data_IF_600073814971
#
_entry.id   IF_600073814971
#
_cell.length_a   1.000
_cell.length_b   1.000
_cell.length_c   1.000
_cell.angle_alpha   90.00
_cell.angle_beta   90.00
_cell.angle_gamma   90.00
#
_symmetry.space_group_name_H-M   'P 1'
#
loop_
_entity.id
_entity.type
_entity.pdbx_description
1 polymer ?
#
# COMPACT_ATOMS: atom_id res chain seq x y z
N UNK A 1 45.76 41.76 -17.75
CA UNK A 1 46.36 40.43 -17.18
C UNK A 1 44.70 39.58 -17.20
N UNK A 2 44.17 39.17 -17.86
CA UNK A 2 42.56 38.40 -17.81
C UNK A 2 43.18 36.78 -17.21
N UNK A 3 42.94 36.54 -15.97
CA UNK A 3 43.21 35.49 -15.24
C UNK A 3 42.02 34.11 -15.77
N UNK A 4 42.71 33.22 -16.25
CA UNK A 4 41.86 31.92 -16.54
C UNK A 4 40.85 31.17 -16.00
N UNK A 5 39.50 31.27 -16.02
CA UNK A 5 38.88 30.62 -14.99
C UNK A 5 39.03 29.12 -15.64
N UNK A 6 39.68 28.27 -14.58
CA UNK A 6 40.15 26.86 -15.39
C UNK A 6 38.35 26.88 -14.44
N UNK A 7 37.61 25.76 -15.79
CA UNK A 7 36.56 25.07 -15.75
C UNK A 7 36.97 24.12 -15.00
N UNK A 8 37.29 23.58 -13.59
CA UNK A 8 36.85 22.19 -13.14
C UNK A 8 35.61 21.51 -13.11
N UNK A 9 35.25 21.00 -14.54
CA UNK A 9 34.33 19.46 -14.28
C UNK A 9 34.87 18.86 -13.79
N UNK A 10 34.80 18.92 -12.74
CA UNK A 10 34.89 17.11 -11.89
C UNK A 10 34.03 16.28 -12.68
N UNK A 11 34.36 15.33 -13.66
CA UNK A 11 33.73 14.33 -13.92
C UNK A 11 33.72 12.81 -12.55
N UNK A 12 32.74 13.48 -12.12
CA UNK A 12 32.40 12.63 -11.30
C UNK A 12 32.44 10.98 -11.71
N UNK A 13 33.67 10.42 -11.09
CA UNK A 13 33.76 9.07 -11.23
C UNK A 13 32.35 8.10 -11.69
N UNK A 14 32.71 7.40 -12.76
CA UNK A 14 31.57 6.88 -13.80
C UNK A 14 30.93 5.72 -12.03
N UNK A 15 29.76 6.15 -11.91
CA UNK A 15 29.03 5.01 -11.09
C UNK A 15 29.33 3.86 -11.26
N UNK A 16 30.13 2.93 -10.74
CA UNK A 16 30.05 1.70 -10.62
C UNK A 16 28.45 0.77 -11.08
N UNK A 17 28.03 -0.14 -11.49
CA UNK A 17 26.74 -0.61 -11.62
C UNK A 17 26.82 -1.20 -10.41
N UNK A 18 25.94 -1.14 -9.47
CA UNK A 18 25.50 -1.70 -8.63
C UNK A 18 24.75 -2.66 -8.01
N UNK A 19 24.84 -3.72 -7.47
CA UNK A 19 24.28 -4.94 -7.39
C UNK A 19 23.68 -5.19 -5.62
N UNK A 20 22.30 -5.42 -5.40
CA UNK A 20 22.13 -5.28 -4.05
C UNK A 20 21.11 -5.12 -4.07
N UNK A 21 20.20 -4.72 -2.18
CA UNK A 21 19.17 -4.41 -2.12
C UNK A 21 19.64 -2.79 -0.98
N UNK A 22 18.56 -2.34 -1.64
CA UNK A 22 18.18 -1.43 -0.83
C UNK A 22 17.03 -0.74 0.02
N UNK A 23 16.86 -0.73 1.26
CA UNK A 23 15.64 -0.75 2.26
C UNK A 23 16.18 0.79 2.28
N UNK A 24 14.60 1.50 1.74
CA UNK A 24 14.04 2.87 1.48
C UNK A 24 13.23 2.96 2.26
N UNK A 25 12.96 3.99 2.89
CA UNK A 25 11.64 4.66 4.15
C UNK A 25 10.99 5.23 2.92
N UNK A 26 10.18 4.86 2.15
CA UNK A 26 9.28 5.45 0.71
C UNK A 26 8.21 6.57 1.78
N UNK A 27 8.66 8.01 1.51
CA UNK A 27 7.56 9.18 2.46
C UNK A 27 5.96 9.00 1.54
N UNK A 28 5.35 9.78 2.09
CA UNK A 28 4.16 9.68 1.71
C UNK A 28 4.13 10.73 0.34
N UNK A 29 2.78 10.40 -0.31
CA UNK A 29 3.07 11.32 -1.64
C UNK A 29 3.67 10.35 -3.06
N UNK A 30 4.94 10.33 -2.95
CA UNK A 30 5.35 9.23 -4.83
C UNK A 30 4.96 8.10 -4.31
N UNK A 31 4.82 7.32 -5.69
CA UNK A 31 4.47 6.12 -5.96
C UNK A 31 5.65 5.31 -5.93
N UNK A 32 5.30 4.07 -5.46
CA UNK A 32 7.16 2.73 -5.52
C UNK A 32 7.82 2.62 -6.72
N UNK A 33 7.13 3.69 -7.55
CA UNK A 33 7.66 3.82 -9.39
C UNK A 33 8.74 4.50 -9.16
N UNK A 34 8.15 5.61 -9.11
CA UNK A 34 8.08 7.10 -9.13
C UNK A 34 9.62 7.35 -7.80
N UNK A 35 9.72 6.65 -6.81
CA UNK A 35 10.83 6.47 -5.96
C UNK A 35 12.04 5.92 -6.61
N UNK A 36 12.00 4.37 -7.87
CA UNK A 36 12.48 3.86 -8.08
C UNK A 36 13.33 4.79 -9.68
N UNK A 37 12.25 5.76 -9.68
CA UNK A 37 12.51 6.62 -11.07
C UNK A 37 13.72 7.48 -10.49
N UNK A 38 13.63 8.19 -9.18
CA UNK A 38 14.23 9.45 -8.62
C UNK A 38 15.55 8.85 -8.24
N UNK A 39 16.07 7.47 -7.83
CA UNK A 39 16.85 6.55 -7.88
C UNK A 39 17.70 6.29 -8.42
N UNK A 40 16.67 5.80 -9.93
CA UNK A 40 17.63 6.04 -11.40
C UNK A 40 18.57 6.76 -11.75
N UNK A 41 17.81 7.95 -11.39
CA UNK A 41 18.29 9.04 -12.01
C UNK A 41 19.52 10.07 -11.27
N UNK A 42 19.21 9.68 -9.51
CA UNK A 42 20.49 9.80 -9.19
C UNK A 42 21.37 8.72 -8.73
N UNK A 43 21.43 7.96 -9.31
CA UNK A 43 22.45 6.58 -9.32
C UNK A 43 23.08 6.62 -10.51
N UNK A 44 22.64 7.13 -11.49
CA UNK A 44 23.01 7.15 -13.15
C UNK A 44 22.56 5.86 -13.49
N UNK A 45 21.80 4.86 -12.81
CA UNK A 45 21.75 3.29 -13.40
C UNK A 45 20.79 2.95 -13.54
N UNK A 46 20.19 2.26 -14.84
CA UNK A 46 19.09 2.14 -15.09
C UNK A 46 18.11 0.76 -14.74
N UNK A 47 19.03 -0.53 -14.38
CA UNK A 47 18.76 -1.34 -13.76
C UNK A 47 18.03 -1.53 -12.53
N UNK A 48 17.32 -0.84 -12.00
CA UNK A 48 16.40 -0.48 -10.77
C UNK A 48 14.99 -1.23 -10.79
N UNK A 49 14.72 -1.87 -10.09
CA UNK A 49 13.18 -2.30 -9.83
C UNK A 49 13.10 -1.94 -8.07
N UNK A 50 11.84 -2.52 -7.46
CA UNK A 50 11.55 -2.75 -6.06
C UNK A 50 10.80 -3.97 -6.01
N UNK A 51 10.55 -4.60 -5.05
CA UNK A 51 9.66 -5.83 -4.42
C UNK A 51 8.51 -5.23 -3.55
N UNK A 52 7.65 -5.55 -3.56
CA UNK A 52 6.34 -4.73 -3.03
C UNK A 52 6.16 -3.17 -3.63
N UNK A 53 4.64 -3.04 -3.47
CA UNK A 53 4.14 -1.79 -4.08
C UNK A 53 3.80 -1.41 -2.89
N UNK A 54 3.90 -0.58 -2.28
CA UNK A 54 3.09 0.97 -1.51
C UNK A 54 2.24 1.75 -2.21
N UNK A 55 1.47 2.02 -1.67
CA UNK A 55 0.15 2.96 -2.04
C UNK A 55 1.11 4.71 -1.86
N UNK A 56 0.54 5.27 -2.54
CA UNK A 56 0.68 6.39 -2.72
C UNK A 56 0.63 7.42 -1.22
N UNK A 57 0.15 7.02 -0.54
CA UNK A 57 -0.45 7.44 0.76
C UNK A 57 0.33 6.81 1.34
N UNK A 58 1.24 5.38 1.65
CA UNK A 58 1.32 5.05 2.25
C UNK A 58 3.02 5.19 3.08
N UNK A 59 3.46 4.88 3.74
CA UNK A 59 5.05 4.90 4.00
C UNK A 59 5.65 4.05 4.74
N UNK A 60 6.66 3.60 4.51
CA UNK A 60 7.20 2.75 5.46
C UNK A 60 8.28 2.04 3.85
N UNK A 61 8.51 0.55 4.71
CA UNK A 61 9.84 -0.02 4.22
C UNK A 61 9.46 -0.42 2.33
N UNK A 62 10.17 0.11 1.69
CA UNK A 62 10.00 -0.61 0.27
C UNK A 62 11.30 -1.16 -0.25
N UNK A 63 11.26 -2.43 -0.52
CA UNK A 63 13.00 -2.90 -1.08
C UNK A 63 13.42 -2.54 -2.35
N UNK A 64 14.30 -1.69 -2.42
CA UNK A 64 14.56 -1.27 -3.89
C UNK A 64 15.70 -2.19 -4.28
N UNK A 65 15.83 -2.97 -5.74
CA UNK A 65 16.62 -4.00 -6.39
C UNK A 65 17.57 -3.12 -6.97
N UNK A 66 18.84 -3.31 -7.06
CA UNK A 66 19.55 -2.91 -7.66
C UNK A 66 20.49 -3.73 -8.68
N UNK A 67 20.72 -3.48 -9.86
CA UNK A 67 21.46 -4.81 -11.23
C UNK A 67 20.85 -6.31 -10.87
N UNK A 68 21.48 -7.13 -10.52
CA UNK A 68 21.62 -8.44 -10.51
C UNK A 68 20.47 -8.90 -9.68
N UNK A 69 20.39 -7.96 -8.37
CA UNK A 69 18.92 -8.51 -6.96
C UNK A 69 18.01 -8.15 -8.00
N UNK A 70 17.70 -7.62 -9.00
CA UNK A 70 15.93 -7.50 -9.53
C UNK A 70 15.79 -8.63 -10.12
N UNK A 71 16.50 -9.74 -10.30
CA UNK A 71 16.43 -11.35 -10.68
C UNK A 71 15.24 -12.00 -9.38
N UNK A 72 15.91 -11.58 -8.07
CA UNK A 72 15.39 -12.04 -7.00
C UNK A 72 14.24 -11.47 -6.85
N UNK A 73 13.44 -10.95 -7.45
CA UNK A 73 12.34 -9.65 -6.70
C UNK A 73 10.89 -10.72 -6.72
N UNK A 74 10.63 -11.66 -6.97
CA UNK A 74 9.50 -12.98 -6.97
C UNK A 74 9.93 -13.46 -5.03
N UNK A 75 11.11 -14.01 -5.25
CA UNK A 75 11.22 -14.56 -3.89
C UNK A 75 11.06 -14.33 -2.46
N UNK A 76 11.61 -12.37 -3.03
CA UNK A 76 11.77 -11.28 -1.80
C UNK A 76 10.03 -11.01 -2.00
N UNK A 77 9.14 -11.02 -2.68
CA UNK A 77 7.43 -10.57 -2.64
C UNK A 77 7.23 -12.02 -1.47
N UNK A 78 7.50 -13.66 -1.92
CA UNK A 78 6.89 -14.89 -1.29
C UNK A 78 7.82 -14.76 -0.02
N UNK A 79 8.76 -14.68 0.02
CA UNK A 79 9.55 -15.02 1.43
C UNK A 79 8.92 -14.06 2.29
N UNK A 80 8.12 -13.64 3.07
CA UNK A 80 7.32 -12.94 4.22
C UNK A 80 6.14 -12.63 4.68
N UNK A 81 6.23 -12.72 5.81
CA UNK A 81 4.50 -11.43 6.40
C UNK A 81 5.31 -10.51 6.23
N UNK A 82 4.45 -9.73 6.10
CA UNK A 82 4.92 -8.03 6.11
C UNK A 82 3.75 -7.08 7.07
N UNK A 83 4.30 -6.66 7.81
CA UNK A 83 3.75 -5.93 9.29
C UNK A 83 2.81 -4.30 8.51
N UNK A 84 1.95 -3.97 8.67
CA UNK A 84 1.30 -3.12 8.20
C UNK A 84 0.66 -2.90 9.78
N UNK A 85 0.94 -1.14 10.19
CA UNK A 85 0.56 -0.05 10.93
C UNK A 85 -0.87 0.41 10.02
N UNK A 86 -2.14 0.36 10.44
CA UNK A 86 -3.33 1.04 9.67
C UNK A 86 -4.41 1.74 10.10
N UNK A 87 -4.40 3.16 10.04
CA UNK A 87 -5.72 3.65 10.68
C UNK A 87 -6.82 3.62 9.30
N UNK A 88 -7.79 3.50 9.59
CA UNK A 88 -9.19 3.43 9.20
C UNK A 88 -10.04 4.18 9.64
N UNK A 89 -10.53 5.03 8.69
CA UNK A 89 -11.91 5.90 9.06
C UNK A 89 -13.12 5.47 8.36
N UNK A 90 -14.03 5.06 9.72
CA UNK A 90 -15.39 4.75 9.59
C UNK A 90 -16.13 5.96 8.95
N UNK A 91 -17.52 5.99 8.38
CA UNK A 91 -18.68 6.87 7.76
C UNK A 91 -18.28 7.36 6.59
N UNK A 92 -17.20 6.70 5.83
CA UNK A 92 -17.02 6.89 4.56
C UNK A 92 -16.99 6.05 3.11
N UNK A 93 -17.04 6.01 2.14
CA UNK A 93 -17.00 5.24 0.97
C UNK A 93 -16.17 5.75 0.01
N UNK A 94 -15.02 5.46 -0.51
CA UNK A 94 -13.89 6.20 -1.50
C UNK A 94 -14.40 5.12 -2.65
N UNK A 95 -14.02 5.29 -4.21
CA UNK A 95 -14.25 4.47 -5.04
C UNK A 95 -12.61 4.10 -5.02
N UNK A 96 -11.36 4.37 -4.13
CA UNK A 96 -10.05 3.56 -3.77
C UNK A 96 -10.11 2.58 -3.27
N UNK A 97 -10.87 2.73 -2.35
CA UNK A 97 -11.06 2.57 -0.45
C UNK A 97 -10.31 3.14 0.34
N UNK A 98 -9.26 4.35 -0.12
CA UNK A 98 -8.55 4.93 0.77
C UNK A 98 -9.33 6.57 0.69
N UNK A 99 -8.17 7.31 1.43
CA UNK A 99 -8.56 8.78 1.79
C UNK A 99 -8.62 9.29 0.55
N UNK A 100 -7.38 9.17 -0.58
CA UNK A 100 -7.41 10.13 -1.84
C UNK A 100 -8.40 9.77 -3.07
N UNK A 101 -9.25 8.64 -2.60
CA UNK A 101 -10.44 8.43 -4.02
C UNK A 101 -11.62 9.43 -3.74
N UNK A 102 -12.66 9.76 -4.68
CA UNK A 102 -13.48 10.09 -5.03
C UNK A 102 -15.14 9.40 -3.61
N UNK A 103 -15.28 10.45 -3.04
CA UNK A 103 -15.74 9.78 -2.36
C UNK A 103 -17.43 9.55 -2.82
N UNK A 104 -17.85 8.39 -2.30
CA UNK A 104 -19.17 8.01 -2.92
C UNK A 104 -20.07 7.81 -1.73
N UNK A 105 -20.47 7.62 -0.85
CA UNK A 105 -21.06 8.25 -0.27
C UNK A 105 -20.64 8.08 1.66
N UNK A 106 -21.24 9.09 2.11
CA UNK A 106 -21.02 9.13 4.14
C UNK A 106 -21.94 8.73 4.78
N UNK A 107 -21.77 8.13 5.95
CA UNK A 107 -22.47 7.61 6.39
C UNK A 107 -22.66 8.04 8.09
N UNK A 108 -23.89 8.53 8.83
CA UNK A 108 -23.33 9.48 9.85
C UNK A 108 -23.20 8.26 11.07
N UNK A 109 -22.09 8.05 12.40
CA UNK A 109 -21.98 6.89 12.97
C UNK A 109 -22.89 7.55 13.81
N UNK A 110 -23.61 8.12 14.09
CA UNK A 110 -24.50 8.01 15.68
C UNK A 110 -25.22 6.76 15.76
N UNK A 111 -25.65 6.46 15.21
CA UNK A 111 -26.83 5.30 15.55
C UNK A 111 -25.93 3.84 15.49
N UNK A 112 -24.95 3.89 14.95
CA UNK A 112 -24.02 2.55 14.87
C UNK A 112 -23.23 2.62 16.06
N UNK A 113 -22.76 3.76 16.76
CA UNK A 113 -22.34 4.17 17.95
C UNK A 113 -22.97 3.56 19.30
N UNK A 114 -24.48 4.41 19.35
CA UNK A 114 -25.31 4.63 19.96
C UNK A 114 -25.76 3.14 20.49
N UNK A 115 -26.08 2.09 19.21
CA UNK A 115 -26.20 1.16 19.60
C UNK A 115 -25.22 0.25 20.01
N UNK A 116 -23.90 0.44 20.24
CA UNK A 116 -22.96 -0.44 20.67
C UNK A 116 -22.30 -1.51 19.82
N UNK A 117 -23.21 -1.03 18.01
CA UNK A 117 -22.53 -2.12 17.65
C UNK A 117 -21.06 -2.18 16.55
N UNK A 118 -20.77 -0.63 16.74
CA UNK A 118 -19.43 -0.48 16.61
C UNK A 118 -19.00 0.02 18.25
N UNK A 119 -18.05 -1.00 18.91
CA UNK A 119 -17.47 -0.74 20.13
C UNK A 119 -16.04 -1.19 19.92
N UNK A 120 -15.67 -0.64 20.90
CA UNK A 120 -13.83 -1.24 21.23
C UNK A 120 -13.71 -2.80 21.22
N UNK A 121 -14.77 -3.35 21.93
CA UNK A 121 -14.60 -4.84 22.38
C UNK A 121 -15.05 -5.39 20.80
N UNK A 122 -16.26 -5.20 20.20
CA UNK A 122 -16.55 -5.49 18.94
C UNK A 122 -15.87 -5.13 17.96
N UNK A 123 -14.89 -4.79 18.26
CA UNK A 123 -13.90 -4.28 16.89
C UNK A 123 -12.76 -5.25 17.27
N UNK A 124 -12.36 -5.72 18.54
CA UNK A 124 -11.55 -6.39 18.76
C UNK A 124 -11.64 -7.69 18.72
N UNK A 125 -12.86 -8.29 18.75
CA UNK A 125 -13.15 -9.36 18.47
C UNK A 125 -13.11 -9.70 16.63
N UNK A 126 -14.16 -8.67 16.02
CA UNK A 126 -13.90 -8.64 14.71
C UNK A 126 -12.14 -8.55 13.88
N UNK A 127 -11.43 -7.91 14.40
CA UNK A 127 -10.06 -7.95 14.26
C UNK A 127 -9.27 -9.48 14.39
N UNK A 128 -9.82 -9.65 15.72
CA UNK A 128 -8.94 -11.09 15.92
C UNK A 128 -9.30 -11.76 14.91
N UNK A 129 -10.86 -12.42 15.00
CA UNK A 129 -10.71 -13.29 14.05
C UNK A 129 -10.48 -13.08 12.22
N UNK A 130 -9.98 -12.00 12.30
CA UNK A 130 -9.29 -11.82 10.51
C UNK A 130 -8.09 -13.28 10.78
N UNK A 131 -7.38 -14.02 11.92
CA UNK A 131 -6.26 -14.78 11.76
C UNK A 131 -6.72 -15.78 11.25
N UNK A 132 -5.66 -16.12 10.08
CA UNK A 132 -5.69 -17.55 9.08
C UNK A 132 -6.14 -17.08 7.59
N UNK A 133 -6.50 -18.18 6.87
CA UNK A 133 -6.58 -18.33 5.61
C UNK A 133 -8.28 -17.68 5.32
N UNK A 134 -7.66 -16.69 4.33
CA UNK A 134 -8.96 -15.63 3.57
C UNK A 134 -9.45 -15.32 2.40
N UNK A 135 -10.61 -15.41 2.17
CA UNK A 135 -10.67 -14.46 1.10
C UNK A 135 -10.86 -13.16 0.91
N UNK A 136 -10.23 -12.43 0.10
CA UNK A 136 -10.01 -10.72 0.11
C UNK A 136 -10.43 -10.71 -1.25
N UNK A 137 -11.77 -9.39 -1.52
CA UNK A 137 -11.84 -9.04 -2.71
C UNK A 137 -10.48 -7.91 -3.02
N UNK A 138 -10.01 -7.86 -4.56
CA UNK A 138 -9.10 -6.84 -4.57
C UNK A 138 -9.02 -6.04 -5.35
N UNK A 139 -9.10 -5.00 -4.28
CA UNK A 139 -9.24 -3.50 -4.78
C UNK A 139 -9.45 -3.00 -6.17
N UNK A 140 -10.45 -2.31 -6.77
CA UNK A 140 -10.94 -1.69 -8.20
C UNK A 140 -9.34 -0.99 -8.90
N UNK A 141 -8.71 -0.22 -7.85
CA UNK A 141 -7.36 0.67 -8.12
C UNK A 141 -6.39 0.14 -7.67
N UNK A 142 -6.33 -1.19 -8.20
CA UNK A 142 -4.52 -2.27 -7.99
C UNK A 142 -4.07 -2.42 -9.28
N UNK A 143 -2.78 -3.03 -8.89
CA UNK A 143 -2.07 -3.45 -9.67
C UNK A 143 -2.22 -4.88 -10.12
N UNK A 144 -2.64 -5.60 -9.57
CA UNK A 144 -3.78 -7.10 -10.40
C UNK A 144 -4.32 -6.99 -11.84
N UNK A 145 -3.89 -7.62 -12.53
CA UNK A 145 -4.16 -8.09 -14.02
C UNK A 145 -5.26 -8.60 -14.60
N UNK A 146 -6.18 -8.26 -15.47
CA UNK A 146 -7.36 -8.47 -15.92
C UNK A 146 -6.68 -8.28 -17.42
N UNK A 147 -6.67 -10.08 -17.35
CA UNK A 147 -6.44 -9.76 -19.31
C UNK A 147 -5.19 -8.98 -19.48
N UNK A 148 -3.77 -9.17 -18.98
CA UNK A 148 -3.07 -8.44 -18.80
C UNK A 148 -2.51 -7.12 -18.79
N UNK A 149 -4.23 -6.46 -18.70
CA UNK A 149 -4.06 -4.65 -18.17
C UNK A 149 -4.17 -5.08 -16.94
N UNK A 150 -3.53 -4.14 -15.92
CA UNK A 150 -3.68 -3.68 -14.30
C UNK A 150 -5.08 -3.02 -14.47
N UNK A 151 -5.79 -3.69 -13.02
CA UNK A 151 -7.18 -3.19 -12.98
C UNK A 151 -7.30 -1.13 -12.35
N UNK A 152 -6.14 -0.76 -11.99
CA UNK A 152 -6.46 0.80 -12.35
C UNK A 152 -6.50 1.56 -13.56
N UNK A 153 -6.48 0.78 -14.54
CA UNK A 153 -5.96 0.92 -15.83
C UNK A 153 -7.62 1.55 -16.29
N UNK A 154 -8.51 0.26 -16.10
CA UNK A 154 -9.69 0.15 -16.26
C UNK A 154 -10.37 0.79 -15.68
N UNK A 155 -10.18 1.40 -14.06
CA UNK A 155 -10.68 2.27 -13.33
C UNK A 155 -10.63 3.56 -13.61
N UNK A 156 -9.50 3.56 -14.15
CA UNK A 156 -8.89 4.77 -14.69
C UNK A 156 -9.85 5.67 -15.40
N UNK A 157 -10.14 4.84 -16.40
CA UNK A 157 -10.88 5.03 -17.54
C UNK A 157 -12.72 5.24 -17.25
N UNK A 158 -13.07 5.04 -16.27
CA UNK A 158 -14.40 4.62 -15.92
C UNK A 158 -15.04 3.35 -16.69
N UNK A 159 -14.21 2.23 -16.96
CA UNK A 159 -14.54 0.92 -17.28
C UNK A 159 -14.54 0.39 -16.05
N UNK A 160 -16.08 -0.89 -16.45
CA UNK A 160 -15.91 -1.80 -14.96
C UNK A 160 -14.79 -2.26 -14.94
N UNK A 161 -14.59 -2.59 -13.48
CA UNK A 161 -13.66 -3.49 -12.76
C UNK A 161 -13.92 -4.86 -12.62
N UNK A 162 -13.23 -5.92 -13.16
CA UNK A 162 -13.98 -7.19 -12.46
C UNK A 162 -14.10 -7.68 -11.13
N UNK A 163 -14.88 -8.27 -10.54
CA UNK A 163 -14.86 -8.31 -8.61
C UNK A 163 -13.63 -9.27 -8.88
N UNK A 164 -12.34 -9.33 -8.26
CA UNK A 164 -11.28 -10.32 -8.19
C UNK A 164 -11.61 -10.57 -6.63
N UNK A 165 -11.29 -12.19 -6.68
CA UNK A 165 -11.04 -12.29 -5.03
C UNK A 165 -9.87 -13.13 -5.15
N UNK A 166 -9.00 -13.28 -4.19
CA UNK A 166 -7.78 -14.23 -3.42
C UNK A 166 -7.58 -15.09 -2.19
N UNK A 167 -6.85 -15.42 -1.95
CA UNK A 167 -6.79 -16.31 -0.81
C UNK A 167 -5.43 -15.12 -0.46
N UNK A 168 -5.78 -14.85 0.96
CA UNK A 168 -4.48 -14.37 1.72
C UNK A 168 -4.55 -14.76 3.56
N UNK A 169 -3.13 -14.58 3.64
CA UNK A 169 -3.00 -15.43 5.28
C UNK A 169 -3.12 -14.23 6.47
N UNK A 170 -3.65 -13.95 7.21
CA UNK A 170 -3.36 -13.23 8.36
C UNK A 170 -2.92 -13.86 9.63
N UNK A 171 -1.35 -13.82 9.86
CA UNK A 171 -0.61 -14.21 11.07
C UNK A 171 -1.08 -13.78 12.32
N UNK A 172 -1.15 -12.77 11.97
CA UNK A 172 -1.40 -12.12 13.33
C UNK A 172 -1.95 -10.69 13.34
N UNK A 173 -3.19 -10.01 14.15
CA UNK A 173 -3.64 -8.89 14.42
C UNK A 173 -3.41 -8.26 15.62
N UNK A 174 -3.43 -7.20 16.15
CA UNK A 174 -3.55 -6.41 17.00
C UNK A 174 -4.05 -4.75 17.14
N UNK A 175 -5.38 -4.99 17.31
CA UNK A 175 -6.11 -3.41 17.93
C UNK A 175 -5.65 -2.60 18.69
N UNK A 176 -4.68 -1.35 18.04
CA UNK A 176 -3.41 -0.33 18.88
C UNK A 176 -5.25 0.59 19.72
N UNK A 177 -5.94 0.87 18.91
CA UNK A 177 -6.78 2.30 19.63
C UNK A 177 -8.37 2.58 18.81
N UNK A 178 -9.26 2.37 19.28
CA UNK A 178 -10.55 2.84 19.02
C UNK A 178 -10.81 4.31 19.55
N UNK A 179 -11.16 5.47 18.62
CA UNK A 179 -11.47 6.17 18.64
C UNK A 179 -12.33 7.46 17.85
N UNK A 180 -13.49 6.94 17.71
CA UNK A 180 -14.39 7.75 16.23
C UNK A 180 -14.29 8.83 16.33
N UNK A 181 -14.26 8.68 14.68
CA UNK A 181 -14.55 8.00 13.99
C UNK A 181 -13.51 7.34 13.08
N UNK A 182 -12.41 7.14 14.07
CA UNK A 182 -10.94 6.29 13.71
C UNK A 182 -10.99 5.22 14.27
N UNK A 183 -10.10 4.29 13.92
CA UNK A 183 -9.89 3.09 14.26
C UNK A 183 -8.06 2.18 14.07
N UNK A 184 -7.39 2.56 14.83
CA UNK A 184 -5.66 1.71 14.50
C UNK A 184 -5.62 0.62 14.47
N UNK A 185 -5.28 -0.53 14.04
CA UNK A 185 -4.60 -1.82 14.18
C UNK A 185 -3.26 -1.85 13.15
N UNK A 186 -2.28 -3.07 13.72
CA UNK A 186 -1.54 -3.98 12.88
C UNK A 186 -2.03 -5.14 12.60
N UNK A 187 -1.49 -5.71 11.63
CA UNK A 187 -1.57 -7.10 10.84
C UNK A 187 -0.22 -7.14 10.02
N UNK A 188 0.18 -8.36 10.53
CA UNK A 188 1.09 -9.67 9.70
C UNK A 188 0.35 -10.32 8.67
N UNK A 189 0.78 -10.30 7.60
CA UNK A 189 -0.08 -10.98 6.30
C UNK A 189 1.08 -11.35 5.26
N UNK A 190 0.36 -12.06 4.78
CA UNK A 190 1.17 -12.73 2.96
C UNK A 190 1.48 -11.51 2.57
N UNK A 191 2.04 -12.09 1.67
CA UNK A 191 2.20 -11.04 0.73
C UNK A 191 0.92 -10.79 -0.98
N UNK A 192 1.09 -9.51 -0.97
CA UNK A 192 -0.15 -9.27 -1.94
C UNK A 192 -1.69 -9.02 -0.83
N UNK A 193 -1.55 -9.16 0.12
CA UNK A 193 -2.53 -8.43 0.97
C UNK A 193 -3.14 -7.17 0.86
N UNK A 194 -4.31 -6.42 0.60
CA UNK A 194 -4.47 -5.31 0.21
C UNK A 194 -5.08 -4.65 1.74
N UNK A 195 -4.40 -3.67 2.37
CA UNK A 195 -4.91 -3.11 3.73
C UNK A 195 -6.29 -2.20 3.29
N UNK A 196 -6.14 -1.75 2.05
CA UNK A 196 -7.48 -0.40 1.72
C UNK A 196 -8.73 -2.19 1.81
N UNK A 197 -8.41 -3.39 1.24
CA UNK A 197 -9.66 -4.32 1.27
C UNK A 197 -9.83 -4.69 2.57
N UNK A 198 -9.12 -4.55 3.22
CA UNK A 198 -9.48 -5.03 5.15
C UNK A 198 -10.31 -3.53 5.87
N UNK A 199 -10.30 -2.50 5.87
CA UNK A 199 -10.75 -1.08 5.71
C UNK A 199 -12.14 -1.34 5.25
N UNK A 200 -12.04 -1.59 3.82
CA UNK A 200 -13.36 -1.37 3.07
C UNK A 200 -14.71 -2.53 3.90
N UNK A 201 -13.79 -3.78 4.12
CA UNK A 201 -14.87 -5.08 4.48
C UNK A 201 -15.24 -4.90 6.22
N UNK A 202 -14.29 -4.07 6.84
CA UNK A 202 -14.67 -3.32 8.21
C UNK A 202 -15.81 -2.51 8.30
N UNK A 203 -15.33 -2.12 7.47
CA UNK A 203 -16.23 -0.55 6.71
C UNK A 203 -18.09 -1.54 6.11
N UNK A 204 -17.64 -2.23 5.49
CA UNK A 204 -19.35 -3.39 5.35
C UNK A 204 -19.80 -3.56 6.15
N UNK A 205 -19.02 -4.78 7.35
CA UNK A 205 -18.97 -5.30 8.45
C UNK A 205 -20.32 -4.65 9.36
N UNK A 206 -20.15 -2.72 9.56
CA UNK A 206 -20.59 -2.24 10.33
C UNK A 206 -21.56 -1.53 9.51
N UNK A 207 -21.92 -1.57 8.38
CA UNK A 207 -23.11 -1.18 7.47
C UNK A 207 -22.75 0.47 7.32
N UNK A 208 -21.59 0.85 7.58
CA UNK A 208 -21.37 2.69 7.55
C UNK A 208 -20.04 3.21 6.99
N UNK A 209 -19.77 2.10 5.91
CA UNK A 209 -18.60 1.99 5.06
C UNK A 209 -17.22 2.83 5.59
N UNK A 210 -16.02 1.73 5.46
CA UNK A 210 -14.80 2.67 5.82
C UNK A 210 -13.88 2.74 4.95
N UNK A 211 -12.58 3.51 5.11
CA UNK A 211 -11.56 3.75 4.26
C UNK A 211 -9.93 4.10 4.95
N UNK A 212 -9.15 3.58 4.21
CA UNK A 212 -7.80 3.44 5.15
C UNK A 212 -7.11 4.81 4.72
#
# INVERSE_FOLDING_TARGET
MLAARENIEQKLPELRQMDGVLVLNKPKGPTSAACVGMLKRKLGQKKIGHAGTLDPMATGVLLVLLGQATKISGQLLEAGHKIYAATVKFGLVTDTWDMEGRILSESPLEKVLNSGALSLNVLEEEISGWVGARQQQVPPYSAAKHEGRPLYELARKGLETPCKVKTIEISRTELEWFRPPLVRFRVACSSGTYIRSLAHSLGMRFECGAVL
#
